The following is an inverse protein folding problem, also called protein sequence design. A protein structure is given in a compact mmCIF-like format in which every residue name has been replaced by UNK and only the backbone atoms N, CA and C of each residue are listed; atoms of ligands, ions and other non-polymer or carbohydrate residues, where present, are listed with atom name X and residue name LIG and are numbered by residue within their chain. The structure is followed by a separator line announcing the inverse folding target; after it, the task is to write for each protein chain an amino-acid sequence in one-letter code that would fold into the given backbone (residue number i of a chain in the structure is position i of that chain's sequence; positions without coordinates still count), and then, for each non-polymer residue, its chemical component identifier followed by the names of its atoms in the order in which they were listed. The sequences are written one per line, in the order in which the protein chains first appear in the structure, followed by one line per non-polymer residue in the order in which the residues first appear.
data_IF_322176964680
#
_entry.id   IF_322176964680
#
_cell.length_a   1.000
_cell.length_b   1.000
_cell.length_c   1.000
_cell.angle_alpha   90.00
_cell.angle_beta   90.00
_cell.angle_gamma   90.00
#
_symmetry.space_group_name_H-M   'P 1'
#
loop_
_entity.id
_entity.type
_entity.pdbx_description
1 polymer ?
#
# COMPACT_ATOMS: atom_id res chain seq x y z
N UNK A 1 -3.94 -20.86 5.93
CA UNK A 1 -4.71 -21.11 5.74
C UNK A 1 -5.36 -19.32 4.69
N UNK A 2 -5.65 -19.68 3.19
CA UNK A 2 -5.75 -19.19 2.52
C UNK A 2 -7.25 -18.83 2.35
N UNK A 3 -7.65 -17.65 2.73
CA UNK A 3 -9.15 -17.03 2.93
C UNK A 3 -9.62 -16.90 1.78
N UNK A 4 -10.46 -17.76 1.87
CA UNK A 4 -11.75 -18.19 0.60
C UNK A 4 -12.29 -16.80 0.30
N UNK A 5 -12.27 -16.15 -1.01
CA UNK A 5 -13.07 -15.36 -1.40
C UNK A 5 -14.22 -14.52 -0.82
N UNK A 6 -15.39 -15.68 -0.50
CA UNK A 6 -16.32 -15.84 0.07
C UNK A 6 -16.78 -15.73 1.38
N UNK A 7 -15.10 -16.09 2.17
CA UNK A 7 -15.52 -15.59 3.24
C UNK A 7 -15.11 -14.23 4.19
N UNK A 8 -14.27 -14.36 2.93
CA UNK A 8 -13.84 -12.42 2.75
C UNK A 8 -15.15 -11.19 2.72
N UNK A 9 -15.99 -11.47 1.66
CA UNK A 9 -16.92 -10.81 1.22
C UNK A 9 -18.15 -11.29 2.38
N UNK A 10 -18.19 -12.16 2.63
CA UNK A 10 -19.15 -12.22 4.14
C UNK A 10 -18.34 -11.30 5.23
N UNK A 11 -17.44 -11.87 5.55
CA UNK A 11 -16.89 -10.83 6.61
C UNK A 11 -17.12 -9.64 6.52
N UNK A 12 -16.64 -8.78 5.08
CA UNK A 12 -16.91 -7.42 4.94
C UNK A 12 -18.62 -6.91 4.92
N UNK A 13 -19.48 -8.14 4.61
CA UNK A 13 -20.79 -7.67 4.57
C UNK A 13 -21.23 -7.20 6.26
N UNK A 14 -20.61 -8.17 7.12
CA UNK A 14 -21.14 -8.17 8.40
C UNK A 14 -20.86 -7.18 9.56
N UNK A 15 -19.68 -6.89 9.20
CA UNK A 15 -18.36 -5.33 9.39
C UNK A 15 -18.91 -4.36 8.91
N UNK A 16 -19.77 -4.16 7.90
CA UNK A 16 -20.83 -3.14 7.47
C UNK A 16 -21.94 -3.10 8.13
N UNK A 17 -22.96 -3.95 8.43
CA UNK A 17 -23.50 -4.00 8.70
C UNK A 17 -23.54 -3.33 10.25
N UNK A 18 -22.69 -3.52 11.16
CA UNK A 18 -22.34 -3.37 12.32
C UNK A 18 -21.39 -2.13 12.47
N UNK A 19 -21.05 -1.04 11.66
CA UNK A 19 -20.06 -0.01 11.51
C UNK A 19 -20.22 1.21 12.35
N UNK A 20 -21.77 1.38 12.82
CA UNK A 20 -21.53 2.26 13.45
C UNK A 20 -21.13 1.88 15.10
N UNK A 21 -20.86 0.77 15.42
CA UNK A 21 -20.24 0.24 16.59
C UNK A 21 -18.73 0.18 16.49
N UNK A 22 -18.50 0.18 15.51
CA UNK A 22 -16.78 -0.24 14.83
C UNK A 22 -16.09 0.81 15.87
N UNK A 23 -14.52 0.34 16.61
CA UNK A 23 -13.73 1.07 16.70
C UNK A 23 -12.94 1.82 15.58
N UNK A 24 -12.26 2.51 15.85
CA UNK A 24 -11.53 3.68 14.71
C UNK A 24 -10.34 2.23 13.75
N UNK A 25 -9.79 1.22 15.02
CA UNK A 25 -8.81 0.40 14.36
C UNK A 25 -9.41 -0.87 13.60
N UNK A 26 -11.05 -1.32 14.03
CA UNK A 26 -11.76 -1.88 13.05
C UNK A 26 -12.28 -1.29 12.20
N UNK A 27 -12.58 -0.14 11.94
CA UNK A 27 -13.16 0.51 10.52
C UNK A 27 -11.70 0.43 9.59
N UNK A 28 -10.65 0.53 10.17
CA UNK A 28 -9.23 0.69 9.57
C UNK A 28 -9.38 -0.35 8.69
N UNK A 29 -9.61 -1.54 9.36
CA UNK A 29 -9.34 -2.84 8.89
C UNK A 29 -10.65 -3.10 7.93
N UNK A 30 -11.64 -2.87 8.39
CA UNK A 30 -12.84 -3.23 7.04
C UNK A 30 -12.46 -2.28 5.31
N UNK A 31 -11.47 -1.09 5.92
CA UNK A 31 -10.93 -0.19 4.66
C UNK A 31 -10.09 -1.27 4.00
N UNK A 32 -9.29 -2.07 4.84
CA UNK A 32 -8.03 -2.73 4.58
C UNK A 32 -8.33 -4.14 3.60
N UNK A 33 -9.93 -4.42 3.88
CA UNK A 33 -10.29 -5.64 3.36
C UNK A 33 -11.32 -5.42 2.32
N UNK A 34 -11.64 -4.37 1.93
CA UNK A 34 -12.38 -3.64 1.09
C UNK A 34 -11.65 -3.18 -0.24
N UNK A 35 -10.38 -3.22 -0.01
CA UNK A 35 -9.19 -2.69 -0.85
C UNK A 35 -8.86 -3.76 -1.32
N UNK A 36 -8.84 -5.15 -0.72
CA UNK A 36 -8.23 -6.30 -1.22
C UNK A 36 -9.38 -6.96 -1.95
N UNK A 37 -10.82 -6.52 -1.85
CA UNK A 37 -11.62 -7.49 -2.49
C UNK A 37 -11.79 -6.61 -3.63
N UNK A 38 -11.62 -5.09 -4.10
CA UNK A 38 -11.77 -4.91 -5.09
C UNK A 38 -10.48 -4.54 -5.94
N UNK A 39 -9.25 -5.01 -5.05
CA UNK A 39 -8.06 -5.48 -6.20
C UNK A 39 -6.74 -4.34 -6.29
N UNK A 40 -7.46 -3.17 -5.69
CA UNK A 40 -6.85 -2.05 -5.06
C UNK A 40 -5.46 -1.83 -4.51
N UNK A 41 -4.77 -1.67 -5.39
CA UNK A 41 -3.11 -1.31 -4.68
C UNK A 41 -3.17 -0.15 -4.06
N UNK A 42 -3.83 0.42 -2.87
CA UNK A 42 -2.81 1.21 -2.77
C UNK A 42 -1.25 1.02 -2.19
N UNK A 43 -0.32 1.13 -3.20
CA UNK A 43 1.05 1.57 -2.51
C UNK A 43 1.26 2.81 -1.56
N UNK A 44 1.33 2.74 -0.73
CA UNK A 44 1.66 4.15 0.43
C UNK A 44 2.97 5.03 -0.53
N UNK A 45 2.34 6.23 -0.84
CA UNK A 45 3.38 6.69 -1.42
C UNK A 45 4.52 7.34 -0.56
N UNK A 46 6.34 7.17 -0.57
CA UNK A 46 6.60 8.15 0.44
C UNK A 46 6.59 9.10 -0.01
N UNK A 47 6.40 10.00 -0.57
CA UNK A 47 6.44 11.38 -1.46
C UNK A 47 4.64 11.69 -1.18
N UNK A 48 4.46 12.98 -0.43
CA UNK A 48 3.48 13.62 -0.55
C UNK A 48 2.84 14.24 -1.21
N UNK A 49 4.00 15.17 -1.81
CA UNK A 49 4.11 16.38 -2.80
C UNK A 49 4.82 15.87 -3.99
N UNK A 50 4.13 16.27 -5.19
CA UNK A 50 4.91 16.43 -6.18
C UNK A 50 6.17 16.73 -6.50
N UNK A 51 7.11 17.62 -5.58
CA UNK A 51 8.62 18.25 -5.17
C UNK A 51 8.99 16.75 -4.48
N UNK A 52 8.82 16.64 -3.78
CA UNK A 52 9.33 15.23 -3.42
C UNK A 52 9.60 14.22 -4.27
N UNK A 53 8.06 13.65 -4.57
CA UNK A 53 8.50 12.82 -5.90
C UNK A 53 9.93 13.05 -6.90
N UNK A 54 10.00 14.14 -7.11
CA UNK A 54 10.59 14.61 -8.37
C UNK A 54 12.20 14.36 -7.64
N UNK A 55 12.38 15.01 -6.06
CA UNK A 55 13.46 14.97 -5.90
C UNK A 55 14.19 13.70 -5.62
N UNK A 56 13.23 12.72 -5.16
CA UNK A 56 13.46 11.19 -5.56
C UNK A 56 13.66 10.36 -6.23
N UNK A 57 13.12 10.92 -7.66
CA UNK A 57 13.57 10.49 -8.58
C UNK A 57 15.12 10.69 -8.95
N UNK A 58 15.18 12.22 -8.67
CA UNK A 58 16.50 12.72 -8.79
C UNK A 58 17.67 12.18 -8.09
N UNK A 59 17.15 12.04 -6.86
CA UNK A 59 18.63 11.42 -6.16
C UNK A 59 18.53 10.26 -6.59
N UNK A 60 17.73 9.26 -6.85
CA UNK A 60 18.04 7.55 -7.55
C UNK A 60 18.76 7.55 -8.38
N UNK A 61 18.43 8.37 -9.43
CA UNK A 61 19.14 8.61 -10.42
C UNK A 61 20.58 9.11 -10.77
N UNK A 62 20.90 9.63 -9.20
CA UNK A 62 21.99 10.03 -9.10
C UNK A 62 23.12 9.46 -8.61
N UNK A 63 22.15 8.54 -7.43
CA UNK A 63 23.19 7.10 -7.34
C UNK A 63 23.14 6.18 -8.81
N UNK A 64 22.21 5.89 -9.55
CA UNK A 64 22.82 5.30 -10.63
C UNK A 64 23.44 5.18 -11.34
N UNK A 65 23.57 6.61 -11.52
CA UNK A 65 25.06 7.15 -12.45
C UNK A 65 26.30 7.10 -11.92
N UNK A 66 26.43 7.30 -10.10
CA UNK A 66 26.77 6.79 -9.48
C UNK A 66 27.96 5.32 -9.52
N UNK A 67 26.62 4.54 -9.76
CA UNK A 67 26.93 3.14 -9.26
C UNK A 67 27.74 2.66 -10.52
N UNK A 68 27.14 3.01 -11.45
CA UNK A 68 27.67 3.20 -13.71
C UNK A 68 29.02 3.42 -13.59
N UNK A 69 29.47 4.29 -12.68
CA UNK A 69 30.53 4.87 -12.97
C UNK A 69 31.98 4.46 -12.39
N UNK A 70 31.49 3.72 -11.18
CA UNK A 70 31.99 3.22 -9.97
C UNK A 70 32.23 1.21 -10.48
N UNK A 71 31.56 1.00 -10.90
CA UNK A 71 31.36 -0.54 -11.44
C UNK A 71 31.07 -1.07 -10.02
N UNK A 72 30.45 -0.57 -9.14
CA UNK A 72 29.90 -1.02 -8.02
C UNK A 72 28.85 -2.03 -8.59
N UNK A 73 29.79 -3.27 -8.47
CA UNK A 73 28.61 -4.63 -8.39
C UNK A 73 27.77 -4.64 -7.63
N UNK A 74 26.46 -4.74 -7.72
CA UNK A 74 25.48 -5.14 -6.36
C UNK A 74 25.71 -6.25 -6.33
N UNK A 75 26.12 -6.63 -5.03
CA UNK A 75 25.64 -8.61 -3.99
C UNK A 75 24.74 -8.33 -3.74
#
# INVERSE_FOLDING_TARGET
MVQNYYSLVRKVKDLRRNYKNLTLDQKLDLLSLELKLEAKCLSASDCHTKAEKQALKSKKLEIRKHNENNQVQSK
#
